data_IF_143167095882
#
_entry.id   IF_143167095882
#
_cell.length_a   1.000
_cell.length_b   1.000
_cell.length_c   1.000
_cell.angle_alpha   90.00
_cell.angle_beta   90.00
_cell.angle_gamma   90.00
#
_symmetry.space_group_name_H-M   'P 1'
#
loop_
_entity.id
_entity.type
_entity.pdbx_description
1 polymer ?
#
# COMPACT_ATOMS: atom_id res chain seq x y z
N UNK A 1 -67.89 -15.14 55.95
CA UNK A 1 -66.83 -15.40 55.08
C UNK A 1 -67.35 -14.89 53.80
N UNK A 2 -68.00 -15.34 53.09
CA UNK A 2 -68.24 -15.32 51.83
C UNK A 2 -67.57 -13.72 50.73
N UNK A 3 -68.40 -12.44 52.14
CA UNK A 3 -68.09 -11.12 51.61
C UNK A 3 -66.22 -10.81 51.66
N UNK A 4 -65.74 -11.47 51.94
CA UNK A 4 -64.17 -11.22 52.24
C UNK A 4 -63.33 -12.33 50.83
N UNK A 5 -64.09 -13.61 50.15
CA UNK A 5 -63.94 -14.12 49.09
C UNK A 5 -64.37 -13.24 48.07
N UNK A 6 -65.27 -12.86 48.24
CA UNK A 6 -65.90 -12.03 46.86
C UNK A 6 -65.10 -10.81 46.73
N UNK A 7 -64.55 -10.11 47.84
CA UNK A 7 -63.67 -8.48 47.94
C UNK A 7 -62.10 -9.36 47.59
N UNK A 8 -61.76 -10.44 47.55
CA UNK A 8 -60.87 -10.86 47.37
C UNK A 8 -60.00 -11.25 45.24
N UNK A 9 -61.94 -12.06 45.30
CA UNK A 9 -61.78 -12.51 43.95
C UNK A 9 -61.55 -11.09 42.87
N UNK A 10 -62.35 -9.93 43.46
CA UNK A 10 -62.42 -8.37 42.73
C UNK A 10 -61.49 -7.70 42.64
N UNK A 11 -60.38 -8.04 43.78
CA UNK A 11 -58.78 -7.31 43.80
C UNK A 11 -58.23 -8.83 42.92
N UNK A 12 -58.07 -9.35 42.99
CA UNK A 12 -57.43 -10.76 41.96
C UNK A 12 -57.28 -10.75 40.39
N UNK A 13 -58.53 -10.09 40.32
CA UNK A 13 -59.34 -9.73 38.80
C UNK A 13 -58.67 -8.01 38.65
N UNK A 14 -58.77 -7.12 39.77
CA UNK A 14 -58.36 -6.11 38.97
C UNK A 14 -56.50 -6.27 38.53
N UNK A 15 -55.97 -6.83 39.86
CA UNK A 15 -54.48 -7.03 39.69
C UNK A 15 -54.15 -7.47 37.96
N UNK A 16 -54.73 -8.70 38.00
CA UNK A 16 -54.55 -9.42 36.49
C UNK A 16 -54.47 -8.19 35.22
N UNK A 17 -55.54 -7.61 35.05
CA UNK A 17 -55.86 -6.31 34.58
C UNK A 17 -54.65 -5.56 34.26
N UNK A 18 -54.31 -4.85 35.29
CA UNK A 18 -53.15 -4.53 35.84
C UNK A 18 -52.04 -5.17 35.29
N UNK A 19 -51.81 -5.86 35.39
CA UNK A 19 -49.87 -6.65 35.50
C UNK A 19 -49.98 -7.09 33.30
N UNK A 20 -51.58 -7.15 32.85
CA UNK A 20 -51.36 -7.71 31.22
C UNK A 20 -51.63 -6.37 30.59
N UNK A 21 -52.15 -4.95 31.05
CA UNK A 21 -51.55 -3.60 30.69
C UNK A 21 -50.18 -3.65 30.76
N UNK A 22 -49.34 -3.53 31.97
CA UNK A 22 -48.28 -3.41 31.69
C UNK A 22 -47.42 -4.33 31.00
N UNK A 23 -48.10 -5.54 31.09
CA UNK A 23 -47.12 -6.29 29.78
C UNK A 23 -47.09 -5.68 28.81
N UNK A 24 -48.35 -5.33 28.00
CA UNK A 24 -48.87 -4.69 26.98
C UNK A 24 -47.85 -3.16 26.54
N UNK A 25 -47.86 -2.58 27.49
CA UNK A 25 -46.99 -1.15 27.60
C UNK A 25 -45.40 -1.23 27.40
N UNK A 26 -45.36 -2.97 28.41
CA UNK A 26 -43.49 -2.83 28.08
C UNK A 26 -43.27 -3.53 26.82
N UNK A 27 -44.10 -3.88 25.90
CA UNK A 27 -44.09 -4.92 24.86
C UNK A 27 -43.92 -3.47 23.86
N UNK A 28 -44.90 -2.48 23.98
CA UNK A 28 -44.95 -1.44 23.32
C UNK A 28 -44.16 -0.43 23.29
N UNK A 29 -43.38 -0.35 24.27
CA UNK A 29 -42.17 0.41 24.58
C UNK A 29 -40.60 -0.33 23.90
N UNK A 30 -40.87 -1.46 24.16
CA UNK A 30 -39.56 -2.93 23.25
C UNK A 30 -39.85 -2.40 21.58
N UNK A 31 -40.86 -2.80 21.11
CA UNK A 31 -40.88 -2.45 19.78
C UNK A 31 -40.82 -1.31 19.21
N UNK A 32 -40.89 -0.15 19.60
CA UNK A 32 -40.88 1.11 19.71
C UNK A 32 -39.44 1.95 19.40
N UNK A 33 -38.71 0.60 20.26
CA UNK A 33 -37.31 1.31 20.52
C UNK A 33 -36.33 0.86 19.29
N UNK A 34 -36.54 -0.27 18.37
CA UNK A 34 -36.04 -0.92 17.38
C UNK A 34 -36.38 -0.23 16.08
N UNK A 35 -37.20 0.85 16.22
CA UNK A 35 -37.43 1.34 14.23
C UNK A 35 -36.43 2.87 14.80
N UNK A 36 -36.08 3.19 15.42
CA UNK A 36 -34.92 4.36 15.39
C UNK A 36 -33.67 3.98 15.29
N UNK A 37 -33.01 3.22 14.60
CA UNK A 37 -32.07 3.62 14.21
C UNK A 37 -31.47 4.98 13.05
N UNK A 38 -30.95 5.42 13.03
CA UNK A 38 -30.17 6.57 12.74
C UNK A 38 -29.65 6.18 11.52
N UNK A 39 -30.23 5.98 10.50
CA UNK A 39 -29.74 5.02 9.24
C UNK A 39 -28.21 5.64 8.38
N UNK A 40 -27.55 7.43 8.95
CA UNK A 40 -26.95 7.63 8.71
C UNK A 40 -25.22 7.44 8.34
N UNK A 41 -25.02 6.68 9.48
CA UNK A 41 -23.44 6.61 9.66
C UNK A 41 -23.23 5.24 10.27
N UNK A 42 -22.16 4.17 9.24
CA UNK A 42 -21.73 3.13 10.64
C UNK A 42 -20.53 3.14 10.92
N UNK A 43 -20.54 3.53 12.53
CA UNK A 43 -18.97 3.71 13.18
C UNK A 43 -18.51 2.41 13.32
N UNK A 44 -17.64 1.76 12.60
CA UNK A 44 -16.63 0.32 13.13
C UNK A 44 -15.34 0.85 12.91
N UNK A 45 -14.71 0.16 13.74
CA UNK A 45 -12.83 0.02 13.68
C UNK A 45 -12.33 -1.15 12.53
N UNK A 46 -13.55 -1.67 11.96
CA UNK A 46 -12.71 -2.42 11.02
C UNK A 46 -14.16 -2.88 10.33
N UNK A 47 -14.04 -2.91 8.74
CA UNK A 47 -14.96 -3.50 7.79
C UNK A 47 -14.16 -4.77 6.83
N UNK A 48 -15.39 -6.07 6.98
CA UNK A 48 -14.31 -7.36 5.82
C UNK A 48 -15.47 -7.22 5.81
N UNK A 49 -15.49 -7.44 4.27
CA UNK A 49 -16.49 -8.09 3.01
C UNK A 49 -16.13 -9.11 2.89
N UNK A 50 -16.88 -10.06 2.78
CA UNK A 50 -16.71 -11.77 2.34
C UNK A 50 -17.49 -12.29 1.04
N UNK A 51 -16.87 -13.13 1.18
CA UNK A 51 -18.04 -13.84 -0.38
C UNK A 51 -18.85 -14.75 -0.03
N UNK A 52 -19.48 -15.46 -0.66
CA UNK A 52 -20.41 -16.33 -0.25
C UNK A 52 -20.43 -17.45 0.58
N UNK A 53 -18.91 -17.84 1.10
CA UNK A 53 -18.03 -19.12 1.54
C UNK A 53 -17.79 -18.61 2.70
N UNK A 54 -17.88 -17.03 2.88
CA UNK A 54 -17.78 -16.72 4.35
C UNK A 54 -16.19 -16.09 3.99
N UNK A 55 -15.32 -16.01 3.09
CA UNK A 55 -13.92 -15.88 2.53
C UNK A 55 -14.15 -14.45 2.81
N UNK A 56 -12.92 -13.54 3.72
CA UNK A 56 -12.43 -12.25 3.42
C UNK A 56 -12.36 -11.78 1.77
N UNK A 57 -12.94 -10.38 0.81
CA UNK A 57 -12.32 -9.99 0.02
C UNK A 57 -11.37 -8.90 -0.07
N UNK A 58 -12.29 -7.79 0.82
CA UNK A 58 -12.10 -6.27 1.33
C UNK A 58 -12.08 -6.30 2.72
N UNK A 59 -10.94 -5.94 3.04
CA UNK A 59 -10.74 -5.63 4.20
C UNK A 59 -10.56 -4.13 4.22
N UNK A 60 -11.11 -3.39 5.60
CA UNK A 60 -10.86 -1.70 5.58
C UNK A 60 -10.81 -1.81 7.38
N UNK A 61 -9.76 -0.73 7.96
CA UNK A 61 -9.81 -0.66 8.82
C UNK A 61 -8.63 0.02 9.92
N UNK A 62 -8.36 -0.19 11.31
CA UNK A 62 -6.96 0.08 11.78
C UNK A 62 -7.00 -0.12 13.37
N UNK A 63 -6.42 -0.87 13.82
CA UNK A 63 -6.00 -2.26 13.69
C UNK A 63 -7.19 -3.78 13.71
N UNK A 64 -7.38 -4.27 12.36
CA UNK A 64 -8.19 -5.40 12.32
C UNK A 64 -7.35 -6.56 12.64
N UNK A 65 -8.06 -7.98 13.19
CA UNK A 65 -7.35 -9.05 13.81
C UNK A 65 -7.71 -9.47 12.31
N UNK A 66 -6.25 -10.61 11.96
CA UNK A 66 -6.26 -10.57 10.18
C UNK A 66 -5.93 -12.28 10.38
N UNK A 67 -7.06 -12.75 11.04
CA UNK A 67 -6.97 -14.50 11.24
C UNK A 67 -6.61 -15.13 9.77
N UNK A 68 -7.31 -14.61 8.89
CA UNK A 68 -7.45 -15.64 7.54
C UNK A 68 -6.45 -14.83 6.28
N UNK A 69 -6.04 -13.91 6.76
CA UNK A 69 -4.94 -12.88 5.63
C UNK A 69 -4.08 -14.01 5.44
N UNK A 70 -3.23 -14.19 4.46
CA UNK A 70 -1.99 -14.78 4.75
C UNK A 70 -0.88 -14.47 5.15
N UNK A 71 -0.63 -12.85 4.94
CA UNK A 71 0.18 -12.00 5.33
C UNK A 71 -0.04 -11.73 7.08
N UNK A 72 0.86 -11.32 7.47
CA UNK A 72 0.64 -11.63 9.14
C UNK A 72 0.99 -10.26 9.94
N UNK A 73 1.35 -9.19 9.24
CA UNK A 73 1.78 -7.70 9.31
C UNK A 73 0.26 -7.26 9.98
N UNK A 74 0.40 -6.37 10.81
CA UNK A 74 -0.93 -4.88 10.94
C UNK A 74 -1.72 -4.71 10.08
N UNK A 75 -2.85 -5.03 9.96
CA UNK A 75 -3.49 -4.49 8.66
C UNK A 75 -3.64 -2.57 8.94
N UNK A 76 -3.18 -1.66 8.09
CA UNK A 76 -3.61 -0.06 7.96
C UNK A 76 -4.07 0.66 7.45
N UNK A 77 -5.33 -0.20 6.42
CA UNK A 77 -5.95 0.63 5.50
C UNK A 77 -6.72 -0.56 4.73
N UNK A 78 -6.66 -0.04 3.34
CA UNK A 78 -7.57 -0.70 2.56
C UNK A 78 -7.12 -1.81 1.88
N UNK A 79 -7.71 -3.21 1.66
CA UNK A 79 -6.80 -4.38 0.90
C UNK A 79 -7.62 -5.09 0.41
N UNK A 80 -7.72 -5.60 -0.90
CA UNK A 80 -7.85 -6.50 -1.48
C UNK A 80 -7.70 -7.85 -1.75
N UNK A 81 -8.57 -9.10 -1.23
CA UNK A 81 -7.54 -10.31 -1.57
C UNK A 81 -7.81 -11.23 -2.14
N UNK A 82 -6.79 -12.17 -2.96
CA UNK A 82 -7.73 -12.95 -3.55
C UNK A 82 -8.65 -14.13 -3.07
N UNK A 83 -8.59 -15.41 -3.44
CA UNK A 83 -9.06 -16.62 -3.21
C UNK A 83 -8.31 -17.24 -2.33
N UNK A 84 -7.12 -17.20 -2.76
CA UNK A 84 -6.31 -17.84 -1.30
C UNK A 84 -6.06 -16.57 0.13
N UNK A 85 -6.78 -15.91 -0.28
CA UNK A 85 -5.95 -14.95 1.02
C UNK A 85 -4.95 -13.93 0.82
N UNK A 86 -4.46 -13.98 -0.21
CA UNK A 86 -3.33 -12.87 -0.43
C UNK A 86 -3.34 -11.66 -1.05
N UNK A 87 -2.87 -10.45 -0.64
CA UNK A 87 -3.07 -9.54 -0.89
C UNK A 87 -2.77 -9.20 -2.19
N UNK A 88 -4.02 -8.99 -3.11
CA UNK A 88 -3.97 -8.35 -4.74
C UNK A 88 -3.06 -6.33 -4.70
N UNK A 89 -4.06 -5.89 -4.09
CA UNK A 89 -4.22 -4.60 -3.96
C UNK A 89 -4.03 -4.16 -2.38
N UNK A 90 -3.45 -3.41 -2.03
CA UNK A 90 -3.36 -2.66 -1.09
C UNK A 90 -2.92 -1.07 -0.72
N UNK A 91 -3.95 -0.25 -0.38
CA UNK A 91 -3.27 1.05 -0.06
C UNK A 91 -3.68 1.42 1.60
N UNK A 92 -2.68 2.12 1.91
CA UNK A 92 -2.86 2.67 3.17
C UNK A 92 -1.32 2.55 3.92
N UNK A 93 -0.91 3.14 5.18
CA UNK A 93 0.36 3.32 5.51
C UNK A 93 0.97 1.36 5.76
N UNK A 94 2.40 1.76 5.10
CA UNK A 94 2.98 0.61 4.89
C UNK A 94 3.59 -0.09 5.38
N UNK A 95 3.39 -1.52 5.64
CA UNK A 95 3.89 -2.01 6.28
C UNK A 95 5.20 -3.02 6.28
N UNK A 96 5.74 -4.40 6.50
CA UNK A 96 6.96 -5.28 5.69
C UNK A 96 6.57 -5.13 4.14
N UNK A 97 7.99 -4.95 3.67
CA UNK A 97 8.08 -5.27 2.39
C UNK A 97 7.90 -6.62 1.96
N UNK A 98 7.26 -7.20 1.41
CA UNK A 98 7.23 -9.40 1.21
C UNK A 98 7.76 -9.18 -0.12
N UNK A 99 8.81 -10.01 0.05
CA UNK A 99 9.96 -10.44 -1.43
C UNK A 99 10.26 -11.49 -1.39
N UNK A 100 10.24 -12.20 -2.07
CA UNK A 100 10.89 -13.70 -2.16
C UNK A 100 10.80 -14.35 -0.98
N UNK A 101 9.43 -14.41 -0.83
CA UNK A 101 8.48 -15.16 0.61
C UNK A 101 8.78 -15.01 1.80
N UNK A 102 9.95 -13.36 2.02
CA UNK A 102 10.37 -12.82 3.49
C UNK A 102 9.75 -11.65 3.31
N UNK A 103 9.94 -11.16 4.82
CA UNK A 103 8.95 -9.93 5.19
C UNK A 103 10.80 -8.97 5.44
N UNK A 104 10.79 -7.94 4.78
CA UNK A 104 11.91 -7.00 5.17
C UNK A 104 11.16 -5.82 6.02
N UNK A 105 12.21 -5.02 6.38
CA UNK A 105 11.91 -3.55 7.17
C UNK A 105 11.81 -2.55 6.19
N UNK A 106 10.80 -1.93 6.08
CA UNK A 106 10.89 -0.49 5.21
C UNK A 106 11.90 0.26 6.23
N UNK A 107 12.45 1.43 5.06
CA UNK A 107 13.16 2.42 5.92
C UNK A 107 12.79 3.91 6.42
N UNK A 108 11.18 3.83 5.27
CA UNK A 108 10.45 4.81 5.56
C UNK A 108 8.91 4.34 5.77
N UNK A 109 8.62 5.48 6.51
CA UNK A 109 6.97 5.71 7.14
C UNK A 109 6.47 6.42 6.28
N UNK A 110 4.92 5.50 5.38
CA UNK A 110 4.56 6.77 4.31
C UNK A 110 3.28 6.12 3.76
N UNK A 111 2.41 6.56 3.78
CA UNK A 111 0.97 5.45 2.75
C UNK A 111 1.62 5.51 1.11
N UNK A 112 0.89 4.38 0.61
CA UNK A 112 1.19 3.59 -0.36
C UNK A 112 0.29 2.69 -1.00
N UNK A 113 -0.18 3.09 -2.35
CA UNK A 113 -0.58 2.12 -3.29
C UNK A 113 0.22 1.10 -3.76
N UNK A 114 -0.32 0.00 -3.89
CA UNK A 114 1.01 -1.14 -4.34
C UNK A 114 -0.08 -2.63 -4.59
N UNK A 115 0.65 -3.15 -5.78
CA UNK A 115 -0.40 -4.09 -6.84
C UNK A 115 0.89 -5.43 -6.84
N UNK A 116 0.09 -6.36 -6.14
CA UNK A 116 0.77 -7.89 -5.99
C UNK A 116 0.92 -8.78 -6.61
N UNK A 117 1.45 -10.12 -6.88
CA UNK A 117 1.11 -10.94 -7.75
C UNK A 117 0.77 -12.22 -6.87
N UNK A 118 0.39 -13.28 -7.64
CA UNK A 118 -0.45 -14.39 -6.83
C UNK A 118 0.78 -15.15 -5.79
N UNK A 119 1.77 -14.44 -5.44
CA UNK A 119 2.40 -14.83 -4.00
C UNK A 119 2.35 -14.09 -3.12
N UNK A 120 2.04 -12.63 -3.45
CA UNK A 120 2.04 -11.48 -2.82
C UNK A 120 3.16 -11.11 -2.70
N UNK A 121 4.00 -10.67 -3.78
CA UNK A 121 5.69 -9.91 -3.94
C UNK A 121 4.78 -9.26 -5.13
N UNK A 122 5.15 -7.78 -4.47
CA UNK A 122 5.32 -6.71 -4.81
C UNK A 122 5.24 -6.43 -6.07
N UNK A 123 4.53 -6.07 -7.50
CA UNK A 123 4.57 -5.98 -8.94
C UNK A 123 5.08 -4.27 -9.46
N UNK A 124 4.17 -3.54 -8.35
CA UNK A 124 4.58 -1.94 -8.81
C UNK A 124 3.52 -1.25 -7.45
N UNK A 125 4.45 -0.39 -7.28
CA UNK A 125 3.71 0.90 -6.27
C UNK A 125 3.95 2.05 -6.30
N UNK A 126 2.95 3.15 -5.93
CA UNK A 126 3.11 4.22 -6.37
C UNK A 126 2.76 4.47 -4.07
N UNK A 127 3.91 5.73 -3.66
CA UNK A 127 3.99 5.73 -2.28
C UNK A 127 4.84 7.27 -2.10
N UNK A 128 4.12 8.11 -0.73
CA UNK A 128 4.68 9.00 -0.59
C UNK A 128 5.18 8.78 0.73
N UNK A 129 6.17 9.64 1.14
CA UNK A 129 6.83 9.60 2.56
C UNK A 129 7.15 10.41 3.25
N UNK A 130 5.73 10.31 4.52
CA UNK A 130 5.98 11.40 5.51
C UNK A 130 7.36 12.27 6.17
N UNK A 131 8.16 10.71 6.20
CA UNK A 131 9.46 11.39 6.41
C UNK A 131 10.70 12.09 6.33
N UNK A 132 10.69 12.20 5.06
CA UNK A 132 11.62 12.77 4.09
C UNK A 132 10.77 13.88 2.79
N UNK A 133 9.24 13.55 2.75
CA UNK A 133 8.85 14.21 1.74
C UNK A 133 8.87 14.27 0.14
N UNK A 134 8.72 13.00 0.39
CA UNK A 134 9.15 12.29 -1.18
C UNK A 134 8.60 11.11 -1.54
N UNK A 135 7.99 11.24 -2.98
CA UNK A 135 7.55 10.29 -3.72
C UNK A 135 7.77 9.51 -4.78
N UNK A 136 7.11 8.36 -4.71
CA UNK A 136 7.79 7.13 -5.67
C UNK A 136 7.06 6.44 -6.37
N UNK A 137 7.20 5.90 -7.70
CA UNK A 137 6.66 4.95 -8.65
C UNK A 137 7.73 4.17 -8.83
N UNK A 138 7.11 2.58 -8.63
CA UNK A 138 8.38 1.49 -9.12
C UNK A 138 7.58 0.73 -9.36
N UNK A 139 7.95 -0.06 -10.08
CA UNK A 139 7.55 -1.41 -11.19
C UNK A 139 8.65 -2.27 -11.18
N UNK A 140 8.61 -3.60 -10.64
CA UNK A 140 9.40 -4.65 -10.04
C UNK A 140 9.37 -6.10 -10.49
N UNK A 141 10.54 -6.64 -10.83
CA UNK A 141 10.09 -7.85 -11.02
C UNK A 141 10.37 -8.68 -9.88
N UNK A 142 9.76 -10.13 -10.83
CA UNK A 142 9.19 -10.80 -10.08
C UNK A 142 10.70 -11.76 -9.52
N UNK A 143 10.34 -12.39 -8.14
CA UNK A 143 10.89 -13.37 -7.75
C UNK A 143 12.26 -13.60 -7.08
N UNK A 144 12.57 -14.70 -6.59
CA UNK A 144 14.17 -14.25 -5.34
C UNK A 144 14.83 -13.03 -5.51
N UNK A 145 14.92 -13.08 -6.70
CA UNK A 145 16.22 -11.89 -7.22
C UNK A 145 15.91 -10.68 -7.84
N UNK A 146 14.21 -10.75 -7.96
CA UNK A 146 13.66 -9.61 -8.59
C UNK A 146 13.80 -8.40 -7.76
N UNK A 147 13.74 -7.03 -8.09
CA UNK A 147 13.59 -5.83 -7.86
C UNK A 147 13.02 -4.76 -8.87
N UNK A 148 13.58 -3.34 -8.42
CA UNK A 148 13.28 -2.47 -9.23
C UNK A 148 13.85 -2.61 -10.89
N UNK A 149 12.68 -2.93 -11.42
CA UNK A 149 13.06 -2.57 -12.51
C UNK A 149 13.13 -0.97 -13.52
N UNK A 150 11.69 -0.01 -13.06
CA UNK A 150 11.72 1.39 -13.39
C UNK A 150 11.22 2.00 -12.15
N UNK A 151 11.93 3.11 -11.50
CA UNK A 151 11.60 3.92 -10.71
C UNK A 151 11.81 5.39 -11.22
N UNK A 152 10.89 5.78 -10.83
CA UNK A 152 10.62 7.44 -10.58
C UNK A 152 10.58 7.91 -9.28
N UNK A 153 10.98 8.80 -8.63
CA UNK A 153 11.55 9.23 -7.27
C UNK A 153 11.35 10.97 -7.66
N UNK A 154 10.72 11.69 -6.26
CA UNK A 154 10.93 12.79 -6.35
C UNK A 154 11.05 13.35 -4.87
N UNK A 155 11.75 14.23 -4.76
CA UNK A 155 12.16 15.22 -3.12
C UNK A 155 12.67 15.99 -3.14
N UNK A 156 12.15 16.44 -2.24
CA UNK A 156 12.52 18.59 -2.24
C UNK A 156 14.06 18.97 -2.85
N UNK A 157 14.96 17.91 -2.99
CA UNK A 157 16.50 18.41 -3.77
C UNK A 157 16.91 17.28 -4.61
N UNK A 158 15.65 16.77 -4.75
CA UNK A 158 16.34 15.22 -5.75
C UNK A 158 15.47 14.75 -6.75
N UNK A 159 15.47 14.65 -7.88
CA UNK A 159 14.63 13.55 -8.85
C UNK A 159 15.38 12.78 -9.34
N UNK A 160 14.83 11.36 -9.66
CA UNK A 160 15.46 10.49 -10.82
C UNK A 160 14.54 9.86 -11.20
N UNK A 161 14.96 9.14 -12.30
CA UNK A 161 14.14 8.18 -13.23
C UNK A 161 15.49 6.69 -13.45
N UNK A 162 15.17 5.31 -12.78
CA UNK A 162 16.05 4.41 -13.41
C UNK A 162 15.53 3.74 -13.86
N UNK A 163 16.03 3.26 -15.22
CA UNK A 163 15.12 1.81 -16.01
C UNK A 163 16.71 0.73 -15.56
N UNK A 164 16.48 -0.54 -15.30
CA UNK A 164 16.98 -1.32 -14.71
C UNK A 164 16.60 -2.78 -15.37
N UNK A 165 17.89 -3.35 -15.80
CA UNK A 165 17.33 -5.17 -16.21
C UNK A 165 17.64 -5.74 -15.19
N UNK A 166 17.12 -7.38 -15.49
CA UNK A 166 17.13 -8.16 -14.46
C UNK A 166 17.89 -8.95 -14.84
N UNK A 167 18.98 -9.13 -13.83
CA UNK A 167 20.05 -10.14 -14.17
C UNK A 167 19.66 -11.40 -13.86
N UNK A 168 18.34 -11.40 -13.64
CA UNK A 168 17.77 -13.26 -13.51
C UNK A 168 18.69 -14.50 -12.77
N UNK A 169 19.18 -14.85 -13.38
CA UNK A 169 20.61 -16.02 -13.27
C UNK A 169 21.22 -15.70 -12.39
N UNK A 170 22.02 -14.08 -12.12
CA UNK A 170 22.92 -13.56 -11.08
C UNK A 170 22.30 -13.39 -10.30
N UNK A 171 22.52 -12.79 -9.26
CA UNK A 171 22.40 -11.99 -7.92
C UNK A 171 22.54 -10.43 -8.19
N UNK A 172 21.22 -9.44 -8.43
CA UNK A 172 21.34 -7.72 -8.49
C UNK A 172 20.73 -7.10 -9.74
N UNK A 173 20.73 -6.48 -9.71
CA UNK A 173 19.74 -5.13 -10.57
C UNK A 173 20.65 -4.41 -10.92
N UNK A 174 20.82 -3.58 -12.59
CA UNK A 174 22.10 -3.32 -13.14
C UNK A 174 20.97 -1.96 -13.60
N UNK A 175 21.20 -0.54 -12.86
CA UNK A 175 21.07 0.22 -13.70
C UNK A 175 21.22 0.49 -15.27
N UNK A 176 20.40 0.56 -16.33
CA UNK A 176 20.83 0.93 -17.46
C UNK A 176 20.81 2.09 -18.08
N UNK A 177 19.69 2.74 -17.73
CA UNK A 177 19.49 4.31 -18.01
C UNK A 177 19.09 5.08 -16.60
N UNK A 178 19.84 5.86 -16.34
CA UNK A 178 19.81 6.49 -15.44
C UNK A 178 19.50 8.45 -15.85
N UNK A 179 18.56 8.86 -15.23
CA UNK A 179 18.44 10.47 -15.75
C UNK A 179 17.91 10.75 -14.15
N UNK A 180 19.03 11.86 -14.04
CA UNK A 180 18.64 11.99 -11.76
C UNK A 180 19.36 13.53 -12.27
N UNK A 181 18.77 14.10 -11.34
CA UNK A 181 19.05 15.89 -11.00
C UNK A 181 19.18 15.68 -9.24
N UNK A 182 19.88 16.56 -9.18
CA UNK A 182 20.44 16.91 -7.50
C UNK A 182 20.32 18.63 -7.61
N UNK A 183 19.63 19.30 -7.22
CA UNK A 183 19.42 20.97 -6.28
C UNK A 183 20.84 21.23 -5.99
N UNK A 184 20.74 20.36 -4.74
CA UNK A 184 22.03 20.80 -3.63
C UNK A 184 23.67 20.46 -4.21
N UNK A 185 23.88 19.50 -5.25
CA UNK A 185 25.03 19.69 -6.17
C UNK A 185 25.09 20.79 -7.59
N UNK A 186 23.99 21.11 -7.92
CA UNK A 186 23.62 21.59 -8.64
C UNK A 186 24.35 20.50 -10.39
N UNK A 187 23.47 19.56 -10.04
CA UNK A 187 23.93 18.71 -10.72
C UNK A 187 22.73 17.84 -11.57
N UNK A 188 22.84 17.84 -13.28
CA UNK A 188 22.11 17.41 -13.74
C UNK A 188 23.02 15.85 -14.45
N UNK A 189 22.35 14.73 -14.89
CA UNK A 189 23.13 13.49 -14.79
C UNK A 189 22.29 12.61 -16.06
N UNK A 190 22.56 11.99 -17.22
CA UNK A 190 21.91 11.17 -18.01
C UNK A 190 22.98 10.25 -18.22
N UNK A 191 23.08 8.78 -17.64
CA UNK A 191 23.36 7.81 -17.74
C UNK A 191 22.96 6.86 -18.56
N UNK A 192 23.75 5.92 -19.42
CA UNK A 192 23.36 4.92 -20.14
C UNK A 192 24.22 3.77 -20.39
N UNK A 193 23.98 2.40 -19.83
CA UNK A 193 24.85 1.33 -19.70
C UNK A 193 24.62 0.07 -20.57
N UNK A 194 25.55 -0.82 -20.42
CA UNK A 194 25.29 -2.28 -21.49
C UNK A 194 25.23 -2.98 -20.62
N UNK A 195 24.84 -4.61 -21.23
CA UNK A 195 24.93 -5.39 -20.40
C UNK A 195 26.60 -5.92 -19.93
N UNK A 196 27.82 -5.06 -20.03
CA UNK A 196 29.17 -5.10 -19.55
C UNK A 196 29.42 -4.17 -19.27
N UNK A 197 28.94 -2.83 -19.15
CA UNK A 197 29.62 -1.52 -18.72
C UNK A 197 28.84 -0.84 -18.54
N UNK A 198 29.18 -0.23 -17.13
CA UNK A 198 28.52 0.86 -16.23
C UNK A 198 28.58 2.41 -16.84
N UNK A 199 27.87 2.97 -17.29
CA UNK A 199 28.04 4.49 -17.73
C UNK A 199 28.81 4.51 -19.35
N UNK A 200 28.53 3.70 -19.89
CA UNK A 200 29.00 3.31 -21.56
C UNK A 200 29.03 5.07 -22.30
N UNK A 201 27.86 5.54 -21.71
CA UNK A 201 27.61 7.16 -21.99
C UNK A 201 27.22 7.98 -21.51
N UNK A 202 27.88 9.03 -20.70
CA UNK A 202 27.10 9.88 -19.38
C UNK A 202 27.36 11.49 -20.35
N UNK A 203 26.06 11.72 -20.00
CA UNK A 203 25.70 13.57 -19.99
C UNK A 203 26.06 13.84 -19.01
N UNK A 204 26.61 14.93 -18.62
CA UNK A 204 27.16 15.37 -17.21
C UNK A 204 26.79 17.15 -17.44
N UNK A 205 25.91 17.80 -16.63
CA UNK A 205 26.09 18.79 -16.46
C UNK A 205 25.99 19.39 -14.59
N UNK A 206 26.93 20.03 -14.51
CA UNK A 206 27.64 20.56 -12.98
C UNK A 206 27.72 21.91 -12.62
N UNK A 207 27.32 22.79 -11.72
CA UNK A 207 27.88 23.80 -11.20
C UNK A 207 27.86 24.93 -12.12
N UNK A 208 26.64 25.09 -13.34
CA UNK A 208 27.41 26.05 -14.22
C UNK A 208 27.86 25.77 -15.40
N UNK A 209 29.40 25.03 -15.20
CA UNK A 209 29.80 24.04 -16.34
C UNK A 209 29.60 24.19 -17.62
N UNK A 210 30.37 24.05 -18.59
CA UNK A 210 29.70 23.72 -19.74
C UNK A 210 29.82 21.85 -19.50
N UNK A 211 28.49 21.31 -20.23
CA UNK A 211 28.07 19.69 -19.93
C UNK A 211 28.99 19.34 -20.81
N UNK A 212 29.45 18.35 -20.39
CA UNK A 212 29.96 17.03 -20.41
C UNK A 212 29.63 15.92 -21.23
N UNK A 213 30.01 15.20 -22.26
CA UNK A 213 29.92 14.03 -23.06
C UNK A 213 31.24 13.07 -22.50
N UNK A 214 30.82 11.96 -21.77
CA UNK A 214 31.48 10.76 -21.47
C UNK A 214 31.26 9.80 -22.04
N UNK A 215 32.33 9.16 -23.04
CA UNK A 215 32.16 8.07 -24.01
C UNK A 215 33.50 6.58 -23.20
N UNK A 216 32.87 6.08 -22.16
CA UNK A 216 33.50 4.60 -22.01
C UNK A 216 33.61 3.47 -23.03
N UNK A 217 34.66 3.82 -24.15
CA UNK A 217 34.93 2.39 -24.57
C UNK A 217 36.12 2.54 -24.46
N UNK A 218 35.86 0.49 -23.35
CA UNK A 218 36.87 0.22 -24.04
C UNK A 218 37.21 -0.82 -24.57
N UNK A 219 37.22 -0.21 -26.24
CA UNK A 219 38.18 -0.64 -26.99
C UNK A 219 38.78 0.62 -27.81
N UNK A 220 39.15 1.38 -27.16
CA UNK A 220 40.77 2.57 -27.81
C UNK A 220 41.83 1.77 -26.81
N UNK A 221 42.86 1.57 -27.54
CA UNK A 221 43.77 1.71 -28.46
C UNK A 221 43.01 3.14 -28.94
N UNK A 222 43.50 4.32 -28.63
CA UNK A 222 43.75 5.73 -29.20
C UNK A 222 43.19 5.85 -30.52
N UNK A 223 42.31 6.34 -30.69
CA UNK A 223 41.81 7.55 -31.62
C UNK A 223 41.64 8.70 -31.35
N UNK A 224 41.95 9.25 -30.47
CA UNK A 224 41.81 10.69 -30.69
C UNK A 224 41.18 11.62 -31.65
N UNK A 225 39.95 11.95 -32.05
CA UNK A 225 39.20 12.29 -32.83
C UNK A 225 40.27 13.76 -33.52
N UNK A 226 40.34 14.13 -34.38
CA UNK A 226 40.92 15.25 -34.83
C UNK A 226 40.15 16.57 -34.97
N UNK A 227 40.97 17.37 -34.06
CA UNK A 227 40.33 18.78 -33.79
C UNK A 227 40.10 19.60 -34.71
N UNK A 228 39.11 19.68 -35.42
CA UNK A 228 38.83 20.61 -36.84
C UNK A 228 38.90 21.61 -36.14
N UNK A 229 40.12 22.55 -36.12
CA UNK A 229 40.43 24.25 -36.09
C UNK A 229 39.56 24.56 -37.12
N UNK A 230 38.43 25.15 -36.79
CA UNK A 230 37.85 26.26 -38.03
C UNK A 230 38.85 27.36 -37.90
N UNK A 231 39.84 27.90 -39.09
CA UNK A 231 39.93 28.67 -39.32
C UNK A 231 38.68 29.58 -40.06
#
# INVERSE_FOLDING_TARGET
>A
MENRITSLERKSKVQTVIILALAIALIWLYVNQIGKTNHGILHAKGIVIQDANGNPRIAMGFPIGNEYRQRKDTLNGLVFMDENGMDRIHLGQHGELFLGGKYHERLNDGWSLFFNDSKGEERSGYGFSDDDNSVGLGMDYGGKFGGEAIYLYAAPKIAFMTINADLQKNKGIRDRIVLWHETDKDLSLAKISDSKKDGRIVFKAEKGRNPKIELIDSLSNKKTMPNNSYK
#
